data_IF_824871348699
#
_entry.id   IF_824871348699
#
_cell.length_a   1.000
_cell.length_b   1.000
_cell.length_c   1.000
_cell.angle_alpha   90.00
_cell.angle_beta   90.00
_cell.angle_gamma   90.00
#
_symmetry.space_group_name_H-M   'P 1'
#
loop_
_entity.id
_entity.type
_entity.pdbx_description
1 polymer ?
#
# COMPACT_ATOMS: atom_id res chain seq x y z
N UNK A 1 -23.82 -23.17 5.48
CA UNK A 1 -23.89 -22.80 3.94
C UNK A 1 -22.28 -22.47 2.97
N UNK A 2 -21.76 -23.83 3.27
CA UNK A 2 -20.29 -23.90 2.71
C UNK A 2 -20.26 -25.01 2.56
N UNK A 3 -21.39 -25.66 0.85
CA UNK A 3 -20.58 -26.68 -0.01
C UNK A 3 -20.02 -26.20 -1.27
N UNK A 4 -20.00 -24.87 -1.59
CA UNK A 4 -19.07 -24.31 -2.51
C UNK A 4 -17.98 -24.35 -2.38
N UNK A 5 -17.34 -24.20 -1.05
CA UNK A 5 -15.41 -23.86 -0.77
C UNK A 5 -15.50 -24.82 -0.70
N UNK A 6 -15.67 -26.03 -0.61
CA UNK A 6 -14.68 -27.42 -0.44
C UNK A 6 -15.20 -28.17 -1.83
N UNK A 7 -15.65 -27.96 -2.88
CA UNK A 7 -15.48 -28.35 -4.18
C UNK A 7 -14.46 -27.56 -5.47
N UNK A 8 -14.21 -26.20 -4.69
CA UNK A 8 -12.88 -25.40 -5.36
C UNK A 8 -11.49 -25.48 -4.85
N UNK A 9 -11.26 -26.75 -3.31
CA UNK A 9 -10.41 -26.70 -2.77
C UNK A 9 -9.61 -28.18 -3.03
N UNK A 10 -10.50 -28.80 -3.98
CA UNK A 10 -9.78 -30.35 -4.62
C UNK A 10 -9.73 -29.89 -5.90
N UNK A 11 -9.46 -28.38 -6.23
CA UNK A 11 -8.42 -28.28 -8.01
C UNK A 11 -7.81 -27.69 -7.59
N UNK A 12 -7.46 -26.83 -6.82
CA UNK A 12 -6.60 -25.57 -6.63
C UNK A 12 -5.97 -25.62 -4.99
N UNK A 13 -4.90 -25.98 -4.86
CA UNK A 13 -4.31 -26.37 -3.92
C UNK A 13 -4.24 -24.91 -2.62
N UNK A 14 -4.53 -25.09 -1.69
CA UNK A 14 -5.05 -23.52 -0.76
C UNK A 14 -3.29 -23.70 -0.25
N UNK A 15 -3.03 -22.42 -0.80
CA UNK A 15 -1.38 -21.83 -0.46
C UNK A 15 -1.72 -21.16 0.57
N UNK A 16 -1.11 -22.30 1.69
CA UNK A 16 -1.25 -21.49 3.09
C UNK A 16 0.51 -20.96 3.54
N UNK A 17 0.46 -19.33 3.57
CA UNK A 17 1.81 -18.59 3.57
C UNK A 17 1.56 -19.03 5.31
N UNK A 18 2.23 -20.11 6.04
CA UNK A 18 3.08 -20.02 7.31
C UNK A 18 4.05 -20.68 7.30
N UNK A 19 5.01 -19.08 7.46
CA UNK A 19 6.68 -19.18 7.80
C UNK A 19 6.85 -19.54 9.54
N UNK A 20 7.11 -20.86 9.84
CA UNK A 20 7.46 -21.48 11.09
C UNK A 20 8.60 -23.18 10.97
N UNK A 21 9.85 -22.51 10.76
CA UNK A 21 11.11 -23.17 11.04
C UNK A 21 11.22 -24.74 10.59
N UNK A 22 11.89 -24.98 11.00
CA UNK A 22 12.92 -25.92 10.58
C UNK A 22 13.51 -27.42 11.24
N UNK A 23 14.12 -28.54 11.09
CA UNK A 23 15.73 -29.20 11.24
C UNK A 23 16.08 -29.85 10.05
N UNK A 24 17.89 -29.13 10.03
CA UNK A 24 18.88 -29.76 9.20
C UNK A 24 19.07 -31.21 8.84
N UNK A 25 20.12 -31.68 7.79
CA UNK A 25 21.55 -31.73 7.82
C UNK A 25 21.27 -32.37 6.04
N UNK A 26 21.94 -31.93 5.57
CA UNK A 26 23.07 -32.14 4.26
C UNK A 26 24.07 -31.58 4.04
N UNK A 27 25.38 -31.48 4.08
CA UNK A 27 26.57 -31.21 3.82
C UNK A 27 26.96 -30.28 2.33
N UNK A 28 27.83 -29.58 2.95
CA UNK A 28 29.16 -29.29 1.96
C UNK A 28 29.84 -27.97 2.40
N UNK A 29 30.92 -27.59 2.11
CA UNK A 29 31.50 -25.83 2.33
C UNK A 29 32.55 -25.84 0.99
N UNK A 30 32.03 -24.85 0.49
CA UNK A 30 32.75 -24.46 -0.54
C UNK A 30 32.69 -23.20 -0.08
N UNK A 31 33.99 -22.68 0.25
CA UNK A 31 35.11 -21.62 0.18
C UNK A 31 34.84 -20.83 -1.26
N UNK A 32 34.14 -19.86 -1.33
CA UNK A 32 34.67 -18.76 -2.39
C UNK A 32 34.02 -17.43 -2.33
N UNK A 33 34.93 -16.08 -1.90
CA UNK A 33 34.31 -14.58 -2.62
C UNK A 33 33.82 -13.77 -1.57
N UNK A 34 33.62 -13.50 -0.41
CA UNK A 34 33.38 -12.54 0.15
C UNK A 34 33.45 -11.19 -0.89
N UNK A 35 32.81 -11.09 -1.98
CA UNK A 35 32.20 -10.24 -2.79
C UNK A 35 31.31 -8.99 -1.62
N UNK A 36 32.16 -8.20 -1.68
CA UNK A 36 31.35 -7.03 -1.24
C UNK A 36 30.08 -6.76 -2.32
N UNK A 37 28.44 -7.30 -2.07
CA UNK A 37 27.38 -6.89 -2.34
C UNK A 37 27.30 -5.47 -1.92
N UNK A 38 28.01 -4.53 -3.04
CA UNK A 38 27.41 -3.08 -3.64
C UNK A 38 26.12 -3.32 -3.19
N UNK A 39 25.23 -3.26 -2.27
CA UNK A 39 23.78 -2.94 -2.11
C UNK A 39 23.37 -1.75 -3.13
N UNK A 40 23.34 -2.41 -4.55
CA UNK A 40 22.21 -1.48 -5.16
C UNK A 40 20.86 -0.96 -4.78
N UNK A 41 21.74 0.76 -4.08
CA UNK A 41 20.26 1.33 -3.38
C UNK A 41 19.48 1.48 -4.25
N UNK A 42 17.90 0.38 -3.72
CA UNK A 42 17.02 0.25 -4.49
C UNK A 42 16.11 1.48 -4.69
N UNK A 43 15.28 2.24 -5.55
CA UNK A 43 15.18 3.15 -6.06
C UNK A 43 13.76 3.54 -5.16
N UNK A 44 13.82 4.67 -4.47
CA UNK A 44 12.91 4.95 -3.81
C UNK A 44 11.61 5.43 -4.69
N UNK A 45 10.27 5.02 -3.81
CA UNK A 45 9.17 4.93 -4.10
C UNK A 45 8.90 6.67 -4.25
N UNK A 46 8.37 7.46 -5.79
CA UNK A 46 8.66 8.51 -5.94
C UNK A 46 6.98 8.73 -5.89
N UNK A 47 5.99 8.01 -5.45
CA UNK A 47 4.43 7.88 -5.49
C UNK A 47 3.84 8.63 -4.28
N UNK A 48 4.67 8.56 -3.09
CA UNK A 48 4.20 9.26 -1.62
C UNK A 48 4.47 11.01 -2.27
N UNK A 49 5.73 11.36 -2.26
CA UNK A 49 6.25 12.56 -3.02
C UNK A 49 5.01 13.57 -4.01
N UNK A 50 5.04 12.56 -5.01
CA UNK A 50 3.86 13.15 -6.05
C UNK A 50 2.43 13.54 -5.28
N UNK A 51 2.11 12.53 -4.36
CA UNK A 51 0.99 12.57 -4.17
C UNK A 51 0.50 13.69 -2.88
N UNK A 52 1.90 13.99 -1.96
CA UNK A 52 1.58 15.21 -1.04
C UNK A 52 1.85 16.39 -2.18
N UNK A 53 2.43 16.51 -3.61
CA UNK A 53 2.29 17.99 -4.25
C UNK A 53 1.25 17.92 -4.91
N UNK A 54 -0.09 16.84 -5.37
CA UNK A 54 -1.27 16.94 -6.18
C UNK A 54 -2.25 17.54 -5.07
N UNK A 55 -2.01 16.96 -3.81
CA UNK A 55 -2.68 17.25 -2.16
C UNK A 55 -2.68 18.88 -2.34
N UNK A 56 -1.56 19.35 -2.03
CA UNK A 56 -1.08 20.62 -1.95
C UNK A 56 -1.05 21.38 -3.23
N UNK A 57 -1.99 20.85 -4.18
CA UNK A 57 -2.19 21.98 -4.87
C UNK A 57 -3.33 22.84 -4.92
N UNK A 58 -3.73 23.70 -5.58
CA UNK A 58 -4.36 24.94 -5.45
C UNK A 58 -6.03 24.10 -5.65
N UNK A 59 -6.10 23.03 -6.80
CA UNK A 59 -6.87 22.23 -7.25
C UNK A 59 -7.40 21.46 -6.19
N UNK A 60 -6.40 20.43 -5.46
CA UNK A 60 -6.93 19.68 -4.60
C UNK A 60 -6.98 20.17 -2.99
N UNK A 61 -6.25 21.01 -2.56
CA UNK A 61 -6.19 22.11 -1.35
C UNK A 61 -7.01 22.17 -0.42
N UNK A 62 -8.05 23.07 -1.21
CA UNK A 62 -9.76 22.81 -0.36
C UNK A 62 -10.24 21.35 0.02
N UNK A 63 -10.33 20.29 -0.97
CA UNK A 63 -10.57 19.39 -0.95
C UNK A 63 -9.95 18.59 0.48
N UNK A 64 -8.84 18.36 0.53
CA UNK A 64 -7.86 17.98 1.66
C UNK A 64 -8.59 18.61 2.93
N UNK A 65 -8.58 19.91 2.89
CA UNK A 65 -9.02 20.70 4.08
C UNK A 65 -10.24 20.26 4.08
N UNK A 66 -11.46 19.88 3.42
CA UNK A 66 -12.37 19.52 3.94
C UNK A 66 -12.69 18.34 4.44
N UNK A 67 -11.37 17.15 3.73
CA UNK A 67 -11.44 15.90 4.64
C UNK A 67 -10.71 16.11 6.07
N UNK A 68 -9.63 17.26 6.21
CA UNK A 68 -9.21 17.15 7.57
C UNK A 68 -10.04 17.36 8.23
N UNK A 69 -10.54 18.74 7.79
CA UNK A 69 -11.71 18.95 9.31
C UNK A 69 -12.26 17.83 9.33
N UNK A 70 -13.76 17.16 8.53
CA UNK A 70 -14.39 15.93 8.89
C UNK A 70 -13.88 15.40 9.72
N UNK A 71 -13.03 14.79 9.22
CA UNK A 71 -11.59 13.62 10.06
C UNK A 71 -11.70 14.52 11.57
N UNK A 72 -11.52 15.84 12.10
CA UNK A 72 -10.88 16.33 13.07
C UNK A 72 -12.23 16.17 14.03
N UNK A 73 -13.48 16.39 13.14
CA UNK A 73 -14.61 15.98 13.79
C UNK A 73 -15.47 15.07 14.13
N UNK A 74 -15.53 13.96 13.54
CA UNK A 74 -15.38 12.49 13.58
C UNK A 74 -14.42 12.07 14.70
N UNK A 75 -13.40 12.36 14.48
CA UNK A 75 -11.98 11.87 16.13
C UNK A 75 -12.49 12.39 17.24
N UNK A 76 -13.12 13.56 17.42
CA UNK A 76 -13.61 14.38 18.96
C UNK A 76 -14.33 14.02 19.56
N UNK A 77 -15.39 13.01 18.31
CA UNK A 77 -17.12 12.32 18.56
C UNK A 77 -17.92 14.10 18.85
N UNK A 78 -17.51 14.78 17.47
CA UNK A 78 -18.45 15.87 17.29
C UNK A 78 -19.09 15.67 16.15
N UNK A 79 -18.91 14.47 15.46
CA UNK A 79 -19.87 14.11 14.06
C UNK A 79 -21.12 13.35 14.59
N UNK A 80 -21.90 13.58 13.56
CA UNK A 80 -23.19 12.41 13.58
C UNK A 80 -22.95 10.80 13.40
N UNK A 81 -23.81 10.67 14.43
CA UNK A 81 -23.75 8.77 14.52
C UNK A 81 -23.91 7.81 13.24
N UNK A 82 -22.57 7.32 12.90
CA UNK A 82 -21.95 7.18 11.74
C UNK A 82 -22.00 7.77 10.84
N UNK A 83 -21.54 9.23 11.18
CA UNK A 83 -20.49 9.32 10.37
C UNK A 83 -19.21 9.28 9.53
N UNK A 84 -19.05 9.27 8.51
CA UNK A 84 -17.76 9.16 8.16
C UNK A 84 -17.24 9.87 7.00
N UNK A 85 -15.95 10.29 6.64
CA UNK A 85 -15.79 11.50 5.82
C UNK A 85 -15.21 11.00 4.29
N UNK A 86 -15.97 9.61 3.99
CA UNK A 86 -15.59 8.78 2.65
C UNK A 86 -15.96 9.87 1.46
N UNK A 87 -17.10 10.86 1.64
CA UNK A 87 -17.58 11.60 0.66
C UNK A 87 -16.29 12.89 0.49
N UNK A 88 -16.28 13.04 1.49
CA UNK A 88 -14.99 14.44 1.53
C UNK A 88 -13.65 13.94 1.02
N UNK A 89 -12.92 12.42 0.86
CA UNK A 89 -11.83 12.36 0.18
C UNK A 89 -11.64 12.32 -0.89
N UNK A 90 -10.73 13.68 -1.15
CA UNK A 90 -9.93 14.10 -2.14
C UNK A 90 -9.44 13.06 -3.37
N UNK A 91 -9.48 12.05 -3.11
CA UNK A 91 -9.18 11.03 -4.05
C UNK A 91 -8.88 10.87 -5.67
N UNK A 92 -10.15 11.76 -6.09
CA UNK A 92 -10.22 11.71 -7.12
C UNK A 92 -9.49 12.89 -7.92
N UNK A 93 -9.64 14.15 -6.91
CA UNK A 93 -8.96 14.89 -7.42
C UNK A 93 -7.48 14.92 -7.58
N UNK A 94 -6.77 13.99 -6.28
CA UNK A 94 -5.36 13.62 -6.22
C UNK A 94 -4.59 12.83 -7.49
N UNK A 95 -5.68 11.93 -7.82
CA UNK A 95 -5.36 10.81 -8.39
C UNK A 95 -5.10 11.17 -9.97
N UNK A 96 -6.22 11.76 -10.34
CA UNK A 96 -6.39 12.98 -11.56
C UNK A 96 -4.82 13.52 -11.96
N UNK A 97 -4.43 14.20 -10.92
CA UNK A 97 -3.26 14.97 -11.20
C UNK A 97 -2.36 14.17 -10.56
N UNK A 98 -1.20 12.79 -10.18
CA UNK A 98 -0.70 12.11 -9.91
C UNK A 98 -0.29 11.12 -11.12
N UNK A 99 -1.18 10.57 -11.54
CA UNK A 99 -1.27 9.76 -12.64
C UNK A 99 -0.55 10.13 -13.51
N UNK A 100 -0.66 10.77 -14.19
CA UNK A 100 0.09 11.32 -15.40
C UNK A 100 1.74 11.66 -15.39
N UNK A 101 1.94 12.05 -13.85
CA UNK A 101 3.21 12.39 -13.32
C UNK A 101 4.17 10.60 -13.20
N UNK A 102 3.52 10.33 -12.53
CA UNK A 102 3.54 8.81 -11.48
C UNK A 102 4.29 8.03 -13.06
N UNK A 103 3.10 8.13 -13.92
CA UNK A 103 3.56 7.14 -14.83
C UNK A 103 4.27 7.80 -16.00
N UNK A 104 4.70 8.63 -15.72
CA UNK A 104 6.31 9.54 -16.21
C UNK A 104 7.59 9.31 -16.29
N UNK A 105 7.56 8.62 -15.05
CA UNK A 105 8.81 8.23 -13.86
C UNK A 105 8.99 6.78 -13.62
N UNK A 106 7.78 5.71 -13.53
CA UNK A 106 8.09 4.71 -13.55
C UNK A 106 8.82 4.48 -15.46
N UNK A 107 9.37 3.64 -15.40
CA UNK A 107 10.19 3.26 -16.32
C UNK A 107 10.31 1.54 -16.71
#
# INVERSE_FOLDING_TARGET
>A
MNSITSFFSSILPTVHCDSEDKPEEAETPAEEAQQEEEEEEEPEDIHPVIREECKESSKCAAMAKHFEHCQEKVSNGEGFKGEECVEELMMHCVDECAAPKLFAKLR
#
